data_IF_611841555425
#
_entry.id   IF_611841555425
#
_cell.length_a   1.000
_cell.length_b   1.000
_cell.length_c   1.000
_cell.angle_alpha   90.00
_cell.angle_beta   90.00
_cell.angle_gamma   90.00
#
_symmetry.space_group_name_H-M   'P 1'
#
loop_
_entity.id
_entity.type
_entity.pdbx_description
1 polymer ?
#
# COMPACT_ATOMS: atom_id res chain seq x y z
N UNK A 1 17.91 -3.30 8.13
CA UNK A 1 16.23 -3.39 8.94
C UNK A 1 15.26 -3.62 7.87
N UNK A 2 14.56 -3.91 7.67
CA UNK A 2 13.32 -4.03 7.00
C UNK A 2 12.44 -2.43 6.84
N UNK A 3 12.44 -2.10 5.38
CA UNK A 3 11.82 -0.78 5.52
C UNK A 3 10.41 -0.64 6.25
N UNK A 4 9.59 -1.69 6.40
CA UNK A 4 8.35 -1.77 7.58
C UNK A 4 8.62 -1.27 8.69
N UNK A 5 9.95 -1.50 9.73
CA UNK A 5 10.00 -1.13 10.85
C UNK A 5 10.58 0.15 10.75
N UNK A 6 10.61 0.87 9.50
CA UNK A 6 11.06 1.95 9.28
C UNK A 6 9.69 2.97 9.52
N UNK A 7 8.59 2.11 8.49
CA UNK A 7 7.61 3.21 8.54
C UNK A 7 6.68 3.14 10.18
N UNK A 8 6.65 1.82 10.62
CA UNK A 8 6.33 2.09 11.91
C UNK A 8 7.13 2.60 12.74
N UNK A 9 8.39 3.21 12.56
CA UNK A 9 9.31 3.90 13.64
C UNK A 9 8.80 5.12 13.53
N UNK A 10 8.86 5.88 12.01
CA UNK A 10 8.41 7.03 11.29
C UNK A 10 7.04 7.37 12.13
N UNK A 11 5.86 6.66 12.29
CA UNK A 11 4.68 6.60 12.57
C UNK A 11 4.25 7.01 14.52
N UNK A 12 5.30 5.93 14.89
CA UNK A 12 5.42 6.11 16.35
C UNK A 12 5.91 6.92 17.08
N UNK A 13 6.88 8.03 16.42
CA UNK A 13 7.93 8.25 16.90
C UNK A 13 7.29 10.08 16.74
N UNK A 14 6.63 10.43 15.19
CA UNK A 14 5.54 11.10 14.72
C UNK A 14 4.69 11.56 15.95
N UNK A 15 3.83 10.53 16.43
CA UNK A 15 2.67 10.62 17.58
C UNK A 15 3.10 10.44 18.95
N UNK A 16 4.41 9.98 19.16
CA UNK A 16 4.76 10.47 20.28
C UNK A 16 5.56 12.04 20.32
N UNK A 17 5.98 12.75 19.22
CA UNK A 17 6.45 13.39 18.95
C UNK A 17 5.28 14.71 19.86
N UNK A 18 4.27 14.50 18.80
CA UNK A 18 2.91 15.25 19.34
C UNK A 18 2.20 15.20 20.51
N UNK A 19 2.35 14.11 21.31
CA UNK A 19 1.66 13.66 22.48
C UNK A 19 2.61 13.94 23.93
N UNK A 20 3.79 14.63 23.29
CA UNK A 20 4.95 14.90 24.34
C UNK A 20 5.50 16.51 23.95
N UNK A 21 5.79 16.60 22.97
CA UNK A 21 6.29 17.94 22.53
C UNK A 21 7.60 18.09 22.76
N UNK A 22 7.81 16.20 22.50
CA UNK A 22 9.40 16.22 22.32
C UNK A 22 10.26 16.34 21.06
N UNK A 23 11.24 17.58 20.91
CA UNK A 23 12.24 17.61 19.51
C UNK A 23 12.96 16.35 19.34
N UNK A 24 13.40 16.15 20.30
CA UNK A 24 13.98 14.31 19.99
C UNK A 24 13.35 13.70 19.48
N UNK A 25 11.78 13.35 19.64
CA UNK A 25 10.87 12.39 18.82
C UNK A 25 10.65 12.85 17.00
N UNK A 26 10.52 14.08 17.35
CA UNK A 26 10.47 15.06 15.79
C UNK A 26 12.09 14.68 14.80
N UNK A 27 12.45 14.57 15.46
CA UNK A 27 14.11 13.91 14.70
C UNK A 27 14.21 12.86 14.22
N UNK A 28 13.84 11.73 15.01
CA UNK A 28 13.73 11.07 15.07
C UNK A 28 12.61 10.36 14.13
N UNK A 29 11.74 11.03 14.00
CA UNK A 29 10.18 10.92 12.96
C UNK A 29 11.20 10.95 11.53
N UNK A 30 11.47 12.38 11.47
CA UNK A 30 12.14 13.35 10.17
C UNK A 30 13.17 12.19 9.89
N UNK A 31 13.93 11.62 10.07
CA UNK A 31 15.18 10.69 10.03
C UNK A 31 14.92 9.39 9.56
N UNK A 32 14.05 8.66 10.20
CA UNK A 32 13.32 7.79 9.72
C UNK A 32 12.47 8.03 8.12
N UNK A 33 11.92 9.00 7.92
CA UNK A 33 10.97 8.81 6.78
C UNK A 33 11.90 9.46 5.95
N UNK A 34 12.90 10.52 6.20
CA UNK A 34 14.11 10.06 4.66
C UNK A 34 15.17 9.34 4.34
N UNK A 35 15.30 8.10 5.76
CA UNK A 35 15.31 6.81 5.19
C UNK A 35 14.37 5.88 4.32
N UNK A 36 13.11 6.18 4.85
CA UNK A 36 12.15 5.01 3.76
C UNK A 36 12.38 5.80 2.58
N UNK A 37 12.36 7.17 2.12
CA UNK A 37 12.30 7.52 0.71
C UNK A 37 14.00 7.20 0.21
N UNK A 38 14.88 6.90 0.76
CA UNK A 38 16.02 6.81 0.53
C UNK A 38 16.04 4.65 -0.23
N UNK A 39 15.47 4.44 0.45
CA UNK A 39 14.78 2.73 0.46
C UNK A 39 14.36 2.46 -0.39
N UNK A 40 12.99 3.31 -0.84
CA UNK A 40 11.78 2.94 -0.54
C UNK A 40 11.53 2.18 -2.76
N UNK A 41 13.26 2.15 -3.74
CA UNK A 41 13.00 1.66 -5.15
C UNK A 41 13.62 0.17 -4.44
N UNK A 42 14.36 0.27 -3.69
CA UNK A 42 14.81 -1.39 -2.98
C UNK A 42 14.95 -1.71 -1.72
N UNK A 43 13.30 -1.99 -0.91
CA UNK A 43 13.18 -2.08 0.14
C UNK A 43 13.91 -3.07 0.99
N UNK A 44 14.29 -4.02 0.04
CA UNK A 44 14.76 -5.57 0.79
C UNK A 44 16.32 -4.60 1.03
N UNK A 45 16.95 -3.90 0.07
CA UNK A 45 18.49 -3.74 0.21
C UNK A 45 19.02 -4.91 -0.44
N UNK A 46 20.27 -5.22 0.58
CA UNK A 46 20.99 -6.57 0.38
C UNK A 46 20.64 -7.91 0.93
N UNK A 47 19.22 -7.47 1.38
CA UNK A 47 18.37 -8.54 1.64
C UNK A 47 17.68 -9.68 0.79
N UNK A 48 17.59 -8.59 0.00
CA UNK A 48 16.86 -9.06 -1.89
C UNK A 48 17.18 -10.65 -1.84
N UNK A 49 16.23 -11.50 -1.71
CA UNK A 49 16.95 -12.80 -2.59
C UNK A 49 16.13 -13.08 -4.07
N UNK A 50 15.65 -11.91 -4.84
CA UNK A 50 15.24 -12.12 -6.06
C UNK A 50 16.37 -11.72 -6.89
N UNK A 51 16.47 -13.08 -7.98
CA UNK A 51 17.48 -12.55 -9.03
C UNK A 51 17.10 -11.61 -10.01
N UNK A 52 17.60 -10.53 -10.38
CA UNK A 52 16.73 -9.67 -11.08
C UNK A 52 16.91 -10.52 -12.90
N UNK A 53 15.52 -9.64 -13.09
CA UNK A 53 14.97 -10.36 -14.64
C UNK A 53 14.07 -11.64 -14.17
N UNK A 54 14.29 -12.32 -13.11
CA UNK A 54 13.22 -13.63 -12.67
C UNK A 54 12.05 -13.25 -12.02
N UNK A 55 11.58 -12.15 -11.33
CA UNK A 55 10.57 -11.65 -10.79
C UNK A 55 10.51 -10.06 -10.13
N UNK A 56 10.50 -9.47 -11.49
CA UNK A 56 10.65 -8.19 -11.31
C UNK A 56 9.16 -7.56 -11.14
N UNK A 57 8.35 -8.48 -9.95
CA UNK A 57 7.40 -7.98 -9.61
C UNK A 57 7.20 -6.25 -8.15
N UNK A 58 6.67 -5.46 -8.76
CA UNK A 58 6.37 -4.63 -7.63
C UNK A 58 5.31 -4.76 -6.55
N UNK A 59 5.47 -4.64 -5.08
CA UNK A 59 4.56 -4.96 -4.13
C UNK A 59 3.48 -4.10 -3.43
N UNK A 60 2.06 -4.20 -3.57
CA UNK A 60 1.37 -2.90 -2.79
C UNK A 60 1.64 -2.43 -1.74
N UNK A 61 2.47 -3.63 -0.74
CA UNK A 61 2.14 -3.13 0.78
C UNK A 61 2.98 -1.97 0.81
N UNK A 62 3.74 -1.83 0.36
CA UNK A 62 4.61 -0.39 0.69
C UNK A 62 3.93 1.24 0.51
N UNK A 63 3.86 1.13 -0.82
CA UNK A 63 2.96 2.65 -1.36
C UNK A 63 1.36 2.11 -0.19
N UNK A 64 1.09 0.98 -0.11
CA UNK A 64 -0.38 1.27 0.55
C UNK A 64 -0.16 1.80 2.29
N UNK A 65 1.28 1.22 3.14
CA UNK A 65 1.47 1.99 3.99
C UNK A 65 2.14 2.98 4.22
N UNK A 66 2.90 3.69 3.18
CA UNK A 66 2.99 5.05 3.19
C UNK A 66 2.17 6.10 2.85
N UNK A 67 0.81 5.49 2.63
CA UNK A 67 -0.69 6.38 2.86
C UNK A 67 -0.96 7.04 4.02
N UNK A 68 -0.70 5.51 4.98
CA UNK A 68 -1.17 5.87 6.66
C UNK A 68 0.68 6.58 7.24
N UNK A 69 1.64 6.35 6.68
CA UNK A 69 2.58 7.04 7.03
C UNK A 69 2.84 8.79 7.26
N UNK A 70 1.90 9.33 5.73
CA UNK A 70 1.96 10.26 5.30
C UNK A 70 1.08 11.37 6.51
N UNK A 71 0.11 10.46 6.53
CA UNK A 71 -1.18 10.91 7.71
C UNK A 71 -0.73 11.11 8.71
N UNK A 72 0.14 10.18 9.60
CA UNK A 72 0.19 10.13 10.60
C UNK A 72 1.62 11.02 11.33
N UNK A 73 2.33 11.23 9.92
CA UNK A 73 3.79 11.91 10.43
C UNK A 73 3.38 13.36 9.95
N UNK A 74 2.36 13.72 9.06
CA UNK A 74 2.07 15.31 8.75
C UNK A 74 2.56 16.27 9.32
N UNK A 75 2.78 16.57 10.69
CA UNK A 75 3.06 18.05 11.21
C UNK A 75 4.47 18.02 11.58
N UNK A 76 5.50 16.60 11.25
CA UNK A 76 6.56 16.28 11.05
C UNK A 76 7.53 16.50 10.16
N UNK A 77 7.20 16.14 8.56
CA UNK A 77 7.44 16.32 7.81
C UNK A 77 7.42 18.08 6.91
N UNK A 78 8.19 18.27 6.31
CA UNK A 78 8.08 19.67 5.05
C UNK A 78 7.16 19.04 4.45
N UNK A 79 6.36 19.85 4.09
CA UNK A 79 4.79 20.12 3.45
C UNK A 79 4.95 19.70 2.42
N UNK A 80 5.93 20.00 1.23
CA UNK A 80 6.33 19.86 0.00
C UNK A 80 6.76 18.91 -0.48
N UNK A 81 7.29 17.66 0.52
CA UNK A 81 7.97 16.57 0.39
C UNK A 81 7.34 15.86 0.81
N UNK A 82 6.19 15.92 1.99
CA UNK A 82 4.83 15.45 2.26
C UNK A 82 3.52 15.30 1.23
N UNK A 83 3.18 16.66 0.43
CA UNK A 83 2.60 16.81 -0.61
C UNK A 83 2.77 15.39 -1.77
N UNK A 84 4.40 15.75 -2.14
CA UNK A 84 5.50 14.69 -3.00
C UNK A 84 5.09 13.32 -2.92
N UNK A 85 4.99 13.13 -1.57
CA UNK A 85 4.78 11.55 -1.39
C UNK A 85 3.80 11.11 -1.35
N UNK A 86 2.50 11.76 -0.86
CA UNK A 86 1.56 11.54 -0.65
C UNK A 86 0.60 11.16 -2.37
N UNK A 87 0.80 12.17 -3.20
CA UNK A 87 0.09 12.37 -4.35
C UNK A 87 1.33 10.81 -5.34
N UNK A 88 2.24 10.79 -5.13
CA UNK A 88 2.99 9.29 -5.53
C UNK A 88 2.24 8.23 -4.83
N UNK A 89 1.93 7.91 -3.66
CA UNK A 89 1.26 6.97 -3.22
C UNK A 89 -0.08 6.61 -3.44
N UNK A 90 -0.93 7.89 -3.67
CA UNK A 90 -2.44 7.41 -4.47
C UNK A 90 -2.33 7.34 -5.98
N UNK A 91 -1.29 7.84 -6.45
CA UNK A 91 -0.94 7.50 -7.78
C UNK A 91 -0.91 6.01 -7.51
N UNK A 92 0.04 5.09 -7.19
CA UNK A 92 0.72 3.79 -6.93
C UNK A 92 -1.07 3.13 -6.71
N UNK A 93 -1.31 3.45 -5.59
CA UNK A 93 -2.58 2.33 -4.69
C UNK A 93 -3.90 2.41 -6.00
N UNK A 94 -4.48 4.05 -6.30
CA UNK A 94 -5.17 4.16 -6.97
C UNK A 94 -5.08 3.82 -8.71
N UNK A 95 -3.96 3.30 -9.37
CA UNK A 95 -3.44 3.19 -10.80
C UNK A 95 -2.78 2.68 -11.54
N UNK A 96 -1.88 2.14 -10.36
CA UNK A 96 -0.62 1.34 -10.64
C UNK A 96 -1.17 -0.31 -10.09
N UNK A 97 -2.17 -0.06 -8.90
CA UNK A 97 -2.07 -1.33 -8.46
C UNK A 97 -3.39 -1.76 -8.47
N UNK A 98 -4.67 -0.90 -9.11
CA UNK A 98 -5.69 -0.68 -9.12
C UNK A 98 -6.02 -1.07 -10.64
N UNK A 99 -6.74 -2.30 -10.52
CA UNK A 99 -7.29 -2.50 -12.22
C UNK A 99 -9.11 -2.24 -12.25
N UNK A 100 -8.68 -1.49 -13.17
CA UNK A 100 -10.62 -0.54 -13.31
C UNK A 100 -11.51 -1.35 -13.76
N UNK A 101 -11.13 -2.51 -15.01
CA UNK A 101 -11.93 -3.82 -15.66
C UNK A 101 -12.22 -4.50 -14.47
N UNK A 102 -11.94 -4.90 -13.48
CA UNK A 102 -11.74 -5.65 -12.40
C UNK A 102 -12.61 -4.71 -10.55
N UNK A 103 -12.47 -3.89 -10.99
CA UNK A 103 -12.72 -2.93 -9.80
C UNK A 103 -11.86 -3.62 -8.15
N UNK A 104 -11.12 -4.08 -8.71
CA UNK A 104 -10.25 -4.59 -7.77
C UNK A 104 -8.72 -4.29 -7.72
N UNK A 105 -8.00 -4.66 -6.61
CA UNK A 105 -6.70 -3.98 -6.88
C UNK A 105 -5.53 -5.54 -6.50
N UNK A 106 -4.68 -5.31 -7.01
CA UNK A 106 -3.41 -6.74 -7.03
C UNK A 106 -2.12 -6.10 -5.93
N UNK A 107 -1.82 -7.40 -5.59
CA UNK A 107 -1.13 -7.67 -4.62
C UNK A 107 0.07 -7.07 -5.03
N UNK A 108 0.37 -7.46 -6.58
CA UNK A 108 1.76 -7.53 -7.53
C UNK A 108 1.59 -7.27 -8.72
N UNK A 109 2.23 -6.18 -9.48
CA UNK A 109 2.54 -5.94 -10.58
C UNK A 109 3.66 -6.09 -11.37
N UNK A 110 3.54 -5.97 -12.83
CA UNK A 110 5.14 -6.53 -13.10
C UNK A 110 5.68 -4.82 -13.17
N UNK A 111 6.91 -5.18 -13.29
CA UNK A 111 7.88 -3.43 -13.13
C UNK A 111 7.72 -2.41 -14.06
N UNK A 112 6.58 -2.62 -14.98
CA UNK A 112 6.66 -1.13 -15.81
C UNK A 112 4.71 -1.04 -15.42
N UNK A 113 4.44 -2.02 -14.42
CA UNK A 113 2.93 -1.35 -13.93
C UNK A 113 1.83 -2.36 -14.29
N UNK A 114 1.94 -3.33 -15.09
CA UNK A 114 1.23 -4.53 -16.27
C UNK A 114 0.69 -5.39 -15.30
N UNK A 115 -0.07 -5.84 -15.49
CA UNK A 115 -1.10 -7.05 -14.78
C UNK A 115 0.30 -8.02 -15.16
N UNK A 116 0.83 -8.89 -14.00
CA UNK A 116 1.39 -10.16 -14.21
C UNK A 116 0.57 -11.39 -14.06
N UNK A 117 0.83 -12.44 -15.38
CA UNK A 117 -0.18 -13.77 -15.34
C UNK A 117 0.91 -14.57 -14.40
N UNK A 118 1.56 -14.44 -13.59
CA UNK A 118 2.18 -15.25 -12.22
C UNK A 118 0.90 -15.36 -11.15
N UNK A 119 1.15 -16.35 -10.29
CA UNK A 119 0.77 -16.85 -9.07
C UNK A 119 0.31 -15.31 -8.49
N UNK A 120 1.82 -15.02 -7.72
CA UNK A 120 2.06 -13.78 -7.28
C UNK A 120 1.08 -12.49 -7.94
N UNK A 121 1.32 -12.37 -9.08
CA UNK A 121 0.11 -11.29 -9.97
C UNK A 121 -0.92 -11.46 -9.79
N UNK A 122 -1.41 -12.47 -9.91
CA UNK A 122 -2.97 -12.83 -9.61
C UNK A 122 -3.47 -12.54 -8.16
N UNK A 123 -2.68 -12.47 -7.62
CA UNK A 123 -3.10 -12.29 -6.02
C UNK A 123 -4.43 -11.21 -5.65
N UNK A 124 -4.76 -11.27 -4.56
CA UNK A 124 -5.71 -10.22 -4.15
C UNK A 124 -5.92 -10.59 -2.78
N UNK A 125 -5.18 -9.46 -1.69
CA UNK A 125 -5.60 -9.62 -0.15
C UNK A 125 -6.45 -8.57 0.09
N UNK A 126 -7.98 -8.93 0.41
CA UNK A 126 -9.01 -8.40 0.52
C UNK A 126 -8.86 -7.37 1.95
N UNK A 127 -7.36 -8.09 3.20
CA UNK A 127 -7.81 -6.96 4.37
C UNK A 127 -6.64 -6.07 3.96
N UNK A 128 -5.52 -5.93 2.98
CA UNK A 128 -4.78 -4.49 2.20
C UNK A 128 -5.30 -3.57 1.52
N UNK A 129 -6.43 -4.01 0.31
CA UNK A 129 -7.26 -3.37 0.28
C UNK A 129 -7.78 -2.61 0.90
N UNK A 130 -8.74 -3.20 1.74
CA UNK A 130 -9.54 -2.40 2.53
C UNK A 130 -8.94 -1.32 3.52
N UNK A 131 -7.65 -1.81 4.12
CA UNK A 131 -6.77 -0.57 4.61
C UNK A 131 -6.35 0.09 3.30
N UNK A 132 -6.01 -0.21 2.61
CA UNK A 132 -5.69 1.12 1.22
C UNK A 132 -6.62 2.17 1.63
N UNK A 133 -8.05 0.97 1.70
CA UNK A 133 -9.22 2.44 1.12
C UNK A 133 -9.70 3.20 2.08
N UNK A 134 -9.17 2.73 3.40
CA UNK A 134 -9.28 3.51 4.24
C UNK A 134 -8.33 4.75 4.61
N UNK A 135 -7.11 4.62 4.67
CA UNK A 135 -6.25 5.44 4.23
C UNK A 135 -6.07 6.32 3.20
N UNK A 136 -6.65 5.76 1.85
CA UNK A 136 -7.26 6.93 0.69
C UNK A 136 -8.22 7.39 0.95
N UNK A 137 -8.98 7.01 1.98
CA UNK A 137 -10.50 8.24 1.94
C UNK A 137 -9.77 9.03 3.05
N UNK A 138 -9.04 8.80 3.96
CA UNK A 138 -8.53 9.80 4.73
C UNK A 138 -7.13 11.22 4.23
N UNK A 139 -6.86 10.40 3.46
CA UNK A 139 -6.13 11.18 2.28
C UNK A 139 -7.18 12.29 1.80
N UNK A 140 -8.24 11.73 0.87
CA UNK A 140 -9.40 12.31 -0.12
C UNK A 140 -9.94 13.62 1.14
N UNK A 141 -9.70 13.28 2.09
CA UNK A 141 -10.59 14.04 3.49
C UNK A 141 -9.25 15.29 3.28
N UNK A 142 -7.98 14.75 3.60
CA UNK A 142 -6.86 15.91 3.95
C UNK A 142 -7.03 16.44 2.46
N UNK A 143 -7.06 16.21 1.55
CA UNK A 143 -7.18 17.29 -0.40
C UNK A 143 -8.23 17.84 -0.11
N UNK A 144 -9.82 17.55 0.52
CA UNK A 144 -10.85 18.23 -0.16
C UNK A 144 -11.37 17.41 -1.54
N UNK A 145 -11.18 16.19 -1.68
CA UNK A 145 -11.23 15.43 -3.08
C UNK A 145 -11.93 14.36 -3.08
N UNK A 146 -13.46 15.07 -2.92
CA UNK A 146 -14.85 14.06 -2.76
C UNK A 146 -14.37 12.84 -3.66
N UNK A 147 -13.90 13.19 -5.03
CA UNK A 147 -14.00 11.71 -5.94
C UNK A 147 -13.08 10.54 -5.63
N UNK A 148 -12.22 11.15 -5.59
CA UNK A 148 -10.95 10.02 -4.62
C UNK A 148 -11.54 9.19 -3.40
N UNK A 149 -12.52 10.48 -2.62
CA UNK A 149 -13.37 9.01 -1.47
C UNK A 149 -14.24 8.29 -2.31
N UNK A 150 -15.12 8.42 -2.92
CA UNK A 150 -16.37 7.80 -3.54
C UNK A 150 -15.36 6.71 -4.40
N UNK A 151 -14.36 6.90 -5.58
CA UNK A 151 -13.50 5.82 -5.86
C UNK A 151 -13.18 4.72 -4.85
N UNK A 152 -12.30 5.56 -3.84
CA UNK A 152 -12.25 4.12 -2.97
C UNK A 152 -13.33 3.66 -2.06
N UNK A 153 -14.19 4.04 -1.68
CA UNK A 153 -15.45 3.55 -1.42
C UNK A 153 -16.19 2.40 -2.57
N UNK A 154 -16.58 2.68 -3.15
CA UNK A 154 -16.65 1.60 -4.49
C UNK A 154 -15.35 0.80 -4.09
N UNK A 155 -14.19 1.11 -4.65
CA UNK A 155 -13.42 -0.10 -4.67
C UNK A 155 -13.31 -1.34 -3.26
N UNK A 156 -13.42 -0.50 -2.24
CA UNK A 156 -13.85 -1.04 -0.36
C UNK A 156 -15.11 -2.19 -0.74
N UNK A 157 -15.83 -1.70 -0.98
CA UNK A 157 -17.28 -2.32 -1.56
C UNK A 157 -17.02 -3.79 -2.20
N UNK A 158 -16.65 -3.47 -3.21
CA UNK A 158 -16.28 -4.70 -4.53
C UNK A 158 -14.98 -5.39 -4.30
N UNK A 159 -13.78 -5.00 -3.07
CA UNK A 159 -13.38 -6.16 -2.79
C UNK A 159 -13.81 -6.92 -1.13
N UNK A 160 -14.83 -6.33 -0.69
CA UNK A 160 -15.44 -6.82 0.36
C UNK A 160 -16.78 -8.03 0.08
N UNK A 161 -16.96 -7.42 -1.42
CA UNK A 161 -17.93 -8.69 -1.25
C UNK A 161 -17.38 -9.77 -2.62
N UNK A 162 -16.21 -9.78 -2.93
CA UNK A 162 -15.12 -10.23 -3.82
C UNK A 162 -14.73 -11.16 -2.97
N UNK A 163 -14.27 -10.84 -1.80
CA UNK A 163 -13.76 -11.67 -0.70
C UNK A 163 -13.93 -12.18 0.18
N UNK A 164 -15.70 -12.24 0.07
CA UNK A 164 -16.19 -12.56 1.26
C UNK A 164 -16.66 -14.05 1.36
N UNK A 165 -16.19 -15.11 2.00
CA UNK A 165 -16.74 -15.95 2.12
C UNK A 165 -18.03 -16.52 1.99
N UNK A 166 -19.18 -16.85 1.26
CA UNK A 166 -20.50 -17.03 1.38
C UNK A 166 -20.85 -18.33 2.22
N UNK A 167 -20.06 -19.51 2.48
CA UNK A 167 -20.39 -20.35 3.14
C UNK A 167 -20.30 -20.34 4.50
N UNK A 168 -19.14 -19.93 4.99
CA UNK A 168 -18.83 -19.85 6.54
C UNK A 168 -18.51 -18.33 7.03
N UNK A 169 -18.91 -17.28 6.00
CA UNK A 169 -18.38 -16.12 6.36
C UNK A 169 -17.10 -15.79 6.56
N UNK A 170 -17.24 -14.18 6.94
CA UNK A 170 -16.08 -13.47 6.83
C UNK A 170 -15.11 -13.28 5.10
N UNK A 171 -13.35 -12.76 5.43
CA UNK A 171 -13.05 -12.04 4.67
C UNK A 171 -11.98 -13.55 4.71
N UNK A 172 -11.94 -14.03 3.06
CA UNK A 172 -10.32 -14.49 2.67
C UNK A 172 -9.45 -13.69 3.10
N UNK A 173 -7.96 -14.40 3.52
CA UNK A 173 -6.71 -14.09 3.63
C UNK A 173 -6.48 -13.71 2.20
N UNK A 174 -6.50 -14.00 1.03
CA UNK A 174 -6.31 -14.26 0.13
C UNK A 174 -7.23 -14.63 -1.17
N UNK A 175 -7.24 -14.49 -2.32
CA UNK A 175 -8.14 -14.81 -3.30
C UNK A 175 -7.05 -14.41 -4.84
N UNK A 176 -7.50 -15.15 -5.09
CA UNK A 176 -6.65 -15.23 -6.86
C UNK A 176 -7.93 -14.66 -7.85
N UNK A 177 -7.55 -13.71 -8.63
CA UNK A 177 -8.49 -12.83 -9.89
C UNK A 177 -8.44 -14.32 -10.51
N UNK A 178 -8.05 -15.04 -10.51
CA UNK A 178 -8.85 -16.45 -11.73
C UNK A 178 -8.00 -17.70 -11.44
N UNK A 179 -8.36 -18.56 -11.45
CA UNK A 179 -7.79 -19.97 -11.58
C UNK A 179 -7.27 -20.40 -12.66
N UNK A 180 -5.91 -20.89 -12.84
CA UNK A 180 -6.11 -22.06 -14.49
C UNK A 180 -6.39 -23.50 -13.92
N UNK A 181 -6.79 -23.76 -15.09
CA UNK A 181 -7.42 -25.39 -15.03
C UNK A 181 -6.44 -26.30 -14.57
N UNK A 182 -6.75 -26.65 -13.09
CA UNK A 182 -5.31 -27.67 -13.17
C UNK A 182 -5.11 -28.74 -14.29
N UNK A 183 -4.16 -29.04 -14.57
CA UNK A 183 -3.94 -30.82 -15.71
C UNK A 183 -4.98 -31.53 -15.54
N UNK A 184 -5.11 -31.66 -14.19
CA UNK A 184 -5.80 -32.67 -13.77
C UNK A 184 -6.73 -32.61 -14.36
N UNK A 185 -7.78 -31.44 -14.21
CA UNK A 185 -9.04 -31.18 -14.16
C UNK A 185 -9.29 -31.25 -16.25
N UNK A 186 -8.35 -31.86 -16.66
CA UNK A 186 -9.11 -32.23 -18.32
C UNK A 186 -8.73 -33.83 -18.72
#
# INVERSE_FOLDING_TARGET
YNIFSYTFATMAFAQAALATGSDQYAEIAKRTFARILEKRDNPKGPWCKTVPGTRDLKDFALPMILCNMALEAEQMIDPALLDATIRDCIHQVMEVFYRGELGLIVENVAADGELSDSFEGRQINPGHTLEAMWFIMNLGVRLDDRALIDKAVRIALNTAEYGWDKEYGGLFYFCLLYTSPSPRDS
#
